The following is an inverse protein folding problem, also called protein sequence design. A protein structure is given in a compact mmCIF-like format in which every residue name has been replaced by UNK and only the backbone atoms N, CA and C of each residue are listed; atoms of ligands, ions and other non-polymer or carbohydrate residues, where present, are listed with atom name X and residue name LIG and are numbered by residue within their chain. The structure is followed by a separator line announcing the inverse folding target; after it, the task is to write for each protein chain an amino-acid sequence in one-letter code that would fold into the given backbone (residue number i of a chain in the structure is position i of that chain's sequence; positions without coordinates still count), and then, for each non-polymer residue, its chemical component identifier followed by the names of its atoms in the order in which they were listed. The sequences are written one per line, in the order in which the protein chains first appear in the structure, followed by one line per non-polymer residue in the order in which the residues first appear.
data_IF_210935050637
#
_entry.id   IF_210935050637
#
_cell.length_a   1.000
_cell.length_b   1.000
_cell.length_c   1.000
_cell.angle_alpha   90.00
_cell.angle_beta   90.00
_cell.angle_gamma   90.00
#
_symmetry.space_group_name_H-M   'P 1'
#
loop_
_entity.id
_entity.type
_entity.pdbx_description
1 polymer ?
#
# COMPACT_ATOMS: atom_id res chain seq x y z
N UNK A 1 -3.17 41.53 -4.50
CA UNK A 1 -2.22 40.21 -4.84
C UNK A 1 -3.05 38.61 -5.20
N UNK A 2 -3.70 38.65 -5.68
CA UNK A 2 -4.36 37.09 -5.92
C UNK A 2 -3.40 36.44 -5.69
N UNK A 3 -3.44 35.35 -4.62
CA UNK A 3 -2.72 33.88 -4.20
C UNK A 3 -2.84 32.95 -5.39
N UNK A 4 -2.03 32.77 -6.15
CA UNK A 4 -1.91 31.77 -6.83
C UNK A 4 -1.52 30.42 -6.67
N UNK A 5 -2.90 29.98 -6.21
CA UNK A 5 -2.97 28.94 -6.16
C UNK A 5 -2.07 27.93 -6.94
N UNK A 6 -1.46 26.72 -5.83
CA UNK A 6 -0.47 25.29 -6.41
C UNK A 6 -1.01 25.00 -7.28
N UNK A 7 -1.32 25.36 -9.04
CA UNK A 7 -2.10 24.26 -9.91
C UNK A 7 -0.99 22.89 -9.83
N UNK A 8 -2.08 21.66 -9.65
CA UNK A 8 -2.04 20.40 -9.54
C UNK A 8 -1.57 20.39 -11.05
N UNK A 9 -0.45 19.23 -11.07
CA UNK A 9 0.15 18.86 -12.45
C UNK A 9 -0.82 18.52 -13.28
N UNK A 10 -0.58 18.73 -14.55
CA UNK A 10 -1.49 17.80 -15.34
C UNK A 10 -1.63 16.53 -15.48
N UNK A 11 -0.58 16.04 -15.59
CA UNK A 11 -0.57 14.20 -15.01
C UNK A 11 -0.90 14.05 -13.89
N UNK A 12 -0.91 14.88 -12.93
CA UNK A 12 -1.66 14.32 -11.22
C UNK A 12 -3.45 14.01 -11.65
N UNK A 13 -3.55 15.29 -12.92
CA UNK A 13 -5.24 15.20 -13.13
C UNK A 13 -5.79 14.35 -13.98
N UNK A 14 -4.87 14.37 -15.03
CA UNK A 14 -4.74 13.03 -15.68
C UNK A 14 -5.11 11.39 -15.25
N UNK A 15 -3.72 11.27 -13.99
CA UNK A 15 -4.11 10.14 -13.33
C UNK A 15 -5.00 9.49 -12.08
N UNK A 16 -5.45 10.67 -11.75
CA UNK A 16 -5.93 10.58 -10.10
C UNK A 16 -7.83 10.54 -10.89
N UNK A 17 -8.04 9.83 -10.21
CA UNK A 17 -9.74 9.40 -10.52
C UNK A 17 -10.73 9.91 -9.17
N UNK A 18 -11.83 10.48 -8.97
CA UNK A 18 -12.40 10.76 -7.92
C UNK A 18 -13.39 9.53 -7.60
N UNK A 19 -13.81 8.60 -8.40
CA UNK A 19 -14.71 7.68 -8.24
C UNK A 19 -14.31 6.05 -8.93
N UNK A 20 -14.53 4.82 -8.53
CA UNK A 20 -14.57 3.72 -9.00
C UNK A 20 -15.38 3.56 -10.31
N UNK A 21 -14.15 2.93 -10.83
CA UNK A 21 -14.63 2.13 -12.13
C UNK A 21 -15.83 1.52 -12.19
N UNK A 22 -16.90 1.65 -12.76
CA UNK A 22 -18.00 0.81 -13.28
C UNK A 22 -17.92 -0.23 -13.68
N UNK A 23 -16.48 -0.64 -14.08
CA UNK A 23 -15.75 -2.36 -14.57
C UNK A 23 -15.20 -2.88 -13.50
N UNK A 24 -15.08 -2.07 -12.28
CA UNK A 24 -14.97 -3.12 -11.14
C UNK A 24 -15.82 -3.04 -10.28
N UNK A 25 -16.08 -4.69 -10.46
CA UNK A 25 -17.29 -4.92 -9.17
C UNK A 25 -17.34 -4.88 -7.64
N UNK A 26 -17.98 -4.56 -7.68
CA UNK A 26 -18.00 -4.06 -5.99
C UNK A 26 -17.72 -5.00 -5.16
N UNK A 27 -17.73 -6.20 -4.99
CA UNK A 27 -17.07 -7.46 -4.69
C UNK A 27 -15.61 -7.67 -4.82
N UNK A 28 -15.01 -7.13 -5.47
CA UNK A 28 -13.44 -6.86 -5.93
C UNK A 28 -12.70 -5.49 -5.75
N UNK A 29 -13.27 -4.93 -5.24
CA UNK A 29 -13.07 -3.21 -4.52
C UNK A 29 -12.70 -3.66 -3.56
N UNK A 30 -11.57 -4.08 -3.43
CA UNK A 30 -11.14 -4.45 -1.92
C UNK A 30 -10.01 -3.32 -1.41
N UNK A 31 -9.12 -3.02 -2.46
CA UNK A 31 -8.61 -1.65 -1.69
C UNK A 31 -9.35 -0.67 -1.56
N UNK A 32 -10.42 -0.15 -1.82
CA UNK A 32 -11.12 1.23 -2.07
C UNK A 32 -11.29 1.56 -1.03
N UNK A 33 -11.45 1.14 0.59
CA UNK A 33 -11.64 1.28 1.55
C UNK A 33 -10.24 1.85 2.11
N UNK A 34 -9.00 1.64 1.43
CA UNK A 34 -7.71 2.57 1.93
C UNK A 34 -7.80 3.91 1.38
N UNK A 35 -8.88 4.31 0.19
CA UNK A 35 -8.29 5.47 0.00
C UNK A 35 -8.50 6.86 0.46
N UNK A 36 -7.71 7.62 0.72
CA UNK A 36 -7.44 9.00 2.16
C UNK A 36 -6.07 8.67 2.01
N UNK A 37 -5.43 9.29 3.22
CA UNK A 37 -4.46 9.33 3.86
C UNK A 37 -4.20 8.73 5.44
N UNK A 38 -3.60 8.28 5.62
CA UNK A 38 -3.22 6.81 7.01
C UNK A 38 -1.62 8.14 7.68
N UNK A 39 -2.34 7.58 9.25
CA UNK A 39 -0.79 7.88 9.66
C UNK A 39 -0.36 6.44 10.11
N UNK A 40 1.08 6.40 10.02
CA UNK A 40 1.69 4.47 10.43
C UNK A 40 2.77 4.37 11.57
N UNK A 41 1.85 3.53 12.16
CA UNK A 41 3.30 2.80 13.23
C UNK A 41 3.99 1.56 12.71
N UNK A 42 5.08 1.67 11.98
CA UNK A 42 5.67 0.56 11.69
C UNK A 42 6.68 0.18 12.45
N UNK A 43 6.79 -1.19 12.53
CA UNK A 43 7.45 -2.24 13.07
C UNK A 43 8.40 -3.22 12.85
N UNK A 44 9.38 -3.07 12.81
CA UNK A 44 10.41 -4.36 11.82
C UNK A 44 10.73 -5.03 13.25
N UNK A 45 10.42 -6.27 13.36
CA UNK A 45 10.43 -7.18 13.88
C UNK A 45 11.91 -7.93 14.31
N UNK A 46 12.41 -8.21 12.81
CA UNK A 46 13.72 -8.67 13.19
C UNK A 46 14.86 -7.63 13.51
N UNK A 47 15.10 -6.42 13.26
CA UNK A 47 15.29 -5.10 13.88
C UNK A 47 15.08 -4.58 15.10
N UNK A 48 13.98 -4.93 16.02
CA UNK A 48 13.31 -4.81 17.09
C UNK A 48 13.45 -2.88 16.79
N UNK A 49 12.95 -2.49 15.50
CA UNK A 49 12.75 -1.02 15.76
C UNK A 49 11.21 -0.74 15.10
N UNK A 50 11.03 0.96 15.32
CA UNK A 50 9.81 1.40 14.72
C UNK A 50 10.04 2.60 14.11
N UNK A 51 9.19 2.70 13.40
CA UNK A 51 9.11 4.72 12.85
C UNK A 51 8.00 4.90 12.72
N UNK A 52 7.43 5.99 12.60
CA UNK A 52 6.01 6.69 12.64
C UNK A 52 6.37 7.11 10.90
N UNK A 53 5.50 6.88 9.70
CA UNK A 53 5.36 7.19 8.32
C UNK A 53 3.60 7.41 8.42
N UNK A 54 3.81 7.44 6.88
CA UNK A 54 2.53 8.25 5.83
C UNK A 54 2.28 7.04 5.12
N UNK A 55 0.77 6.86 4.67
CA UNK A 55 0.29 5.91 3.81
C UNK A 55 -0.21 6.23 2.63
N UNK A 56 -0.60 6.97 1.71
CA UNK A 56 -1.69 7.73 0.80
C UNK A 56 -1.80 7.22 -0.18
N UNK A 57 -3.64 6.77 -0.11
CA UNK A 57 -3.78 5.97 -1.40
C UNK A 57 -5.32 6.73 -2.18
N UNK A 58 -4.85 6.73 -3.32
CA UNK A 58 -5.50 7.28 -4.45
C UNK A 58 -6.24 6.35 -5.43
N UNK A 59 -7.65 6.57 -6.23
CA UNK A 59 -8.02 6.25 -6.68
C UNK A 59 -7.38 6.48 -8.60
N UNK A 60 -7.06 5.67 -9.58
CA UNK A 60 -6.22 6.04 -10.67
C UNK A 60 -7.01 5.43 -11.80
N UNK A 61 -6.41 5.68 -12.78
CA UNK A 61 -6.83 5.04 -14.09
C UNK A 61 -8.53 5.12 -14.44
N UNK A 62 -9.32 6.02 -14.18
CA UNK A 62 -10.78 5.92 -14.60
C UNK A 62 -11.70 5.50 -13.13
N UNK A 63 -10.54 4.95 -12.30
CA UNK A 63 -11.16 4.08 -11.04
C UNK A 63 -11.05 2.68 -11.00
N UNK A 64 -9.63 1.94 -12.43
CA UNK A 64 -9.62 0.79 -12.17
C UNK A 64 -8.54 0.63 -11.22
N UNK A 65 -7.74 1.51 -11.17
CA UNK A 65 -6.44 1.14 -10.04
C UNK A 65 -6.82 2.09 -8.94
N UNK A 66 -5.96 1.32 -8.11
CA UNK A 66 -4.99 2.03 -6.70
C UNK A 66 -4.15 2.59 -6.59
N UNK A 67 -3.07 3.89 -6.71
CA UNK A 67 -2.04 3.70 -6.36
C UNK A 67 -1.87 4.37 -4.69
N UNK A 68 -0.67 4.04 -4.25
CA UNK A 68 0.00 4.40 -3.29
C UNK A 68 1.31 4.91 -3.18
N UNK A 69 1.21 5.48 -1.87
CA UNK A 69 2.83 6.20 -1.53
C UNK A 69 3.18 6.24 -0.31
N UNK A 70 4.00 5.70 -0.25
CA UNK A 70 4.65 4.85 1.29
C UNK A 70 5.77 5.74 1.45
N UNK A 71 5.76 6.45 3.00
CA UNK A 71 7.33 7.46 2.91
C UNK A 71 7.21 7.05 4.52
N UNK A 72 8.52 6.95 5.14
CA UNK A 72 9.40 6.35 6.59
C UNK A 72 10.04 7.06 6.40
N UNK A 73 10.88 7.65 7.38
CA UNK A 73 9.74 8.37 8.65
C UNK A 73 8.82 9.12 7.76
N UNK A 74 7.72 9.78 8.29
CA UNK A 74 6.93 10.62 7.89
C UNK A 74 7.67 11.72 7.45
N UNK A 75 6.67 12.72 6.40
CA UNK A 75 7.08 13.65 5.90
C UNK A 75 7.90 15.17 6.84
N UNK A 76 6.94 15.33 8.11
CA UNK A 76 7.47 16.26 8.94
C UNK A 76 8.64 15.15 10.09
N UNK A 77 8.92 14.18 9.92
CA UNK A 77 9.80 13.88 11.00
C UNK A 77 11.04 13.40 10.30
N UNK A 78 11.62 13.90 8.74
CA UNK A 78 12.51 13.31 7.71
C UNK A 78 13.84 14.68 8.47
N UNK A 79 15.04 13.73 8.60
CA UNK A 79 16.31 14.39 9.36
C UNK A 79 17.27 14.24 8.54
N UNK A 80 18.29 15.14 8.63
CA UNK A 80 19.00 14.54 7.46
C UNK A 80 20.40 13.51 7.65
N UNK A 81 19.83 13.20 8.66
CA UNK A 81 20.07 11.57 9.17
C UNK A 81 19.62 10.46 8.73
N UNK A 82 20.02 9.11 8.12
CA UNK A 82 19.24 8.59 7.47
C UNK A 82 18.70 7.38 8.72
N UNK A 83 17.49 7.38 8.36
CA UNK A 83 17.10 5.81 9.12
C UNK A 83 16.77 4.72 8.33
N UNK A 84 17.04 3.93 9.58
CA UNK A 84 17.51 2.19 8.82
C UNK A 84 16.16 1.81 8.34
N UNK A 85 15.26 2.15 8.83
CA UNK A 85 13.92 2.01 8.44
C UNK A 85 13.53 2.86 6.61
N UNK A 86 14.04 3.82 6.29
CA UNK A 86 13.97 4.56 5.79
C UNK A 86 13.32 3.87 4.05
N UNK A 87 11.98 4.62 3.94
CA UNK A 87 11.22 3.85 2.55
C UNK A 87 10.61 5.32 1.99
N UNK A 88 11.02 5.54 0.21
CA UNK A 88 9.62 6.20 -0.27
C UNK A 88 9.09 5.77 -1.64
N UNK A 89 8.06 4.76 -0.95
CA UNK A 89 7.76 3.64 -2.24
C UNK A 89 6.36 4.19 -2.90
N UNK A 90 6.04 3.16 -4.34
CA UNK A 90 4.86 3.59 -4.68
C UNK A 90 4.19 1.93 -5.29
N UNK A 91 3.37 1.87 -4.75
CA UNK A 91 2.75 0.87 -5.71
C UNK A 91 0.98 1.13 -6.41
N UNK A 92 1.15 0.68 -7.69
CA UNK A 92 0.07 0.86 -8.24
C UNK A 92 -0.77 -0.79 -8.40
N UNK A 93 -2.03 -0.92 -7.91
CA UNK A 93 -2.82 -2.18 -8.18
C UNK A 93 -3.47 -1.45 -9.04
N UNK A 94 -3.85 -3.27 -10.02
CA UNK A 94 -4.70 -2.77 -11.27
C UNK A 94 -5.44 -4.50 -11.04
N UNK A 95 -7.21 -4.03 -11.08
CA UNK A 95 -7.85 -5.47 -10.71
C UNK A 95 -7.46 -6.14 -12.61
N UNK A 96 -7.67 -7.30 -12.27
CA UNK A 96 -7.82 -7.87 -13.58
C UNK A 96 -9.31 -9.06 -13.48
N UNK A 97 -9.80 -8.59 -14.13
CA UNK A 97 -11.34 -9.62 -14.39
C UNK A 97 -10.74 -10.94 -14.77
N UNK A 98 -9.63 -11.15 -15.94
CA UNK A 98 -9.37 -12.57 -16.20
C UNK A 98 -8.95 -13.74 -15.43
N UNK A 99 -8.24 -13.09 -14.13
CA UNK A 99 -7.89 -14.11 -12.61
C UNK A 99 -8.98 -13.67 -11.47
N UNK A 100 -10.22 -12.12 -11.32
CA UNK A 100 -10.65 -11.98 -10.31
C UNK A 100 -10.00 -11.84 -8.96
N UNK A 101 -8.41 -11.04 -9.53
CA UNK A 101 -6.79 -11.04 -8.47
C UNK A 101 -6.85 -9.05 -8.93
N UNK A 102 -5.93 -8.85 -7.85
CA UNK A 102 -5.55 -7.79 -8.28
C UNK A 102 -3.71 -8.15 -8.37
N UNK A 103 -3.32 -7.55 -9.81
CA UNK A 103 -1.68 -7.43 -10.12
C UNK A 103 -1.32 -5.72 -9.73
N UNK A 104 -0.26 -6.01 -9.03
CA UNK A 104 0.50 -4.90 -8.29
C UNK A 104 1.97 -4.95 -8.21
N UNK A 105 2.40 -3.73 -9.05
CA UNK A 105 3.30 -3.52 -8.73
C UNK A 105 4.30 -2.42 -7.77
N UNK A 106 5.31 -2.87 -7.01
CA UNK A 106 5.89 -1.79 -5.87
C UNK A 106 7.07 -1.41 -6.54
N UNK A 107 7.12 -0.28 -6.53
CA UNK A 107 8.37 0.30 -6.40
C UNK A 107 9.26 0.99 -5.41
N UNK A 108 10.53 0.63 -5.25
CA UNK A 108 11.21 1.43 -3.96
C UNK A 108 12.97 1.23 -4.46
N UNK A 109 13.57 1.92 -3.79
CA UNK A 109 15.06 1.83 -3.75
C UNK A 109 16.11 1.04 -4.82
N UNK A 110 15.18 1.44 -6.74
CA UNK A 110 16.22 0.60 -7.36
C UNK A 110 15.28 -0.71 -7.01
N UNK A 111 14.32 -1.24 -6.72
CA UNK A 111 14.17 -2.19 -7.02
C UNK A 111 12.23 -2.18 -7.36
N UNK A 112 11.54 -3.45 -7.88
CA UNK A 112 10.05 -3.58 -8.48
C UNK A 112 9.83 -5.08 -8.23
N UNK A 113 8.64 -4.82 -7.12
CA UNK A 113 8.53 -6.17 -6.60
C UNK A 113 6.94 -6.59 -7.33
N UNK A 114 6.31 -7.49 -8.35
CA UNK A 114 5.23 -8.04 -8.68
C UNK A 114 4.53 -8.80 -7.63
N UNK A 115 3.63 -8.56 -7.48
CA UNK A 115 2.25 -9.49 -6.54
C UNK A 115 1.05 -9.82 -7.26
N UNK A 116 0.86 -10.65 -6.85
CA UNK A 116 -1.03 -10.82 -7.01
C UNK A 116 -1.73 -10.87 -5.61
N UNK A 117 -2.66 -9.88 -5.55
CA UNK A 117 -3.11 -10.11 -4.33
C UNK A 117 -4.61 -10.57 -4.28
N UNK A 118 -4.67 -11.45 -3.05
CA UNK A 118 -6.46 -12.52 -3.83
C UNK A 118 -7.39 -12.30 -2.03
N UNK A 119 -8.35 -12.06 -2.08
CA UNK A 119 -8.83 -12.34 -0.63
C UNK A 119 -8.72 -13.72 0.05
N UNK A 120 -8.03 -13.87 1.03
CA UNK A 120 -7.98 -15.41 1.49
C UNK A 120 -8.95 -14.86 3.02
N UNK A 121 -10.24 -15.43 3.43
CA UNK A 121 -10.70 -15.00 4.30
C UNK A 121 -11.85 -13.61 4.68
N UNK A 122 -10.93 -13.18 5.92
CA UNK A 122 -11.15 -11.51 5.86
C UNK A 122 -10.01 -10.88 5.28
N UNK A 123 -9.10 -11.73 5.28
CA UNK A 123 -7.58 -10.67 5.02
C UNK A 123 -7.14 -10.74 3.09
N UNK A 124 -6.48 -9.62 3.07
CA UNK A 124 -6.32 -9.94 1.72
C UNK A 124 -4.62 -9.56 1.22
N UNK A 125 -4.38 -11.38 0.77
CA UNK A 125 -2.50 -11.65 0.84
C UNK A 125 -2.07 -11.42 -0.51
N UNK A 126 -1.39 -10.54 -0.68
CA UNK A 126 -0.44 -9.96 -1.84
C UNK A 126 1.04 -11.00 -1.51
N UNK A 127 0.78 -12.26 -2.49
CA UNK A 127 2.02 -12.88 -2.85
C UNK A 127 3.01 -12.35 -4.15
N UNK A 128 4.04 -12.66 -3.69
CA UNK A 128 5.16 -12.07 -4.22
C UNK A 128 5.47 -13.22 -5.42
N UNK A 129 5.42 -12.94 -6.60
CA UNK A 129 5.30 -13.78 -7.87
C UNK A 129 6.59 -14.14 -8.13
N UNK A 130 7.68 -13.60 -7.33
CA UNK A 130 9.36 -14.08 -7.65
C UNK A 130 9.87 -14.51 -6.77
N UNK A 131 9.05 -14.65 -5.54
CA UNK A 131 9.26 -15.46 -4.32
C UNK A 131 8.51 -15.63 -3.57
N UNK A 132 7.11 -17.36 -4.01
CA UNK A 132 6.07 -16.97 -3.15
C UNK A 132 5.49 -17.16 -1.52
N UNK A 133 7.05 -17.31 -1.59
CA UNK A 133 7.00 -17.26 0.41
C UNK A 133 6.92 -15.82 1.28
N UNK A 134 7.22 -14.83 0.40
CA UNK A 134 7.11 -13.98 0.87
C UNK A 134 5.86 -13.25 0.62
N UNK A 135 5.17 -12.34 1.19
CA UNK A 135 4.06 -12.12 1.32
C UNK A 135 3.65 -10.79 2.79
N UNK A 136 2.59 -9.87 1.59
CA UNK A 136 2.40 -8.78 2.04
C UNK A 136 0.82 -9.10 2.72
N UNK A 137 0.54 -8.53 3.71
CA UNK A 137 -1.28 -9.07 4.19
C UNK A 137 -1.39 -8.06 4.49
N UNK A 138 -2.94 -7.57 4.41
CA UNK A 138 -3.67 -6.23 4.86
C UNK A 138 -4.68 -7.26 5.82
N UNK A 139 -4.54 -7.56 7.14
CA UNK A 139 -4.87 -8.41 8.05
C UNK A 139 -6.15 -7.76 8.76
N UNK A 140 -6.70 -6.67 8.34
CA UNK A 140 -8.12 -6.12 8.88
C UNK A 140 -7.86 -4.70 8.12
N UNK A 141 -9.03 -4.37 7.67
CA UNK A 141 -9.07 -2.97 7.33
C UNK A 141 -10.39 -2.58 7.36
N UNK A 142 -10.40 -1.53 8.59
CA UNK A 142 -11.58 -0.75 9.03
C UNK A 142 -11.63 1.05 8.47
N UNK A 143 -12.51 1.75 8.67
CA UNK A 143 -13.21 2.65 8.20
C UNK A 143 -11.98 3.74 8.82
N UNK A 144 -11.36 3.67 10.41
CA UNK A 144 -10.35 4.32 10.77
C UNK A 144 -8.88 3.47 10.89
N UNK A 145 -9.00 2.57 10.82
CA UNK A 145 -7.80 1.94 10.89
C UNK A 145 -7.47 0.92 10.03
N UNK A 146 -6.25 0.64 10.09
CA UNK A 146 -5.94 -1.11 9.39
C UNK A 146 -4.79 -1.88 10.04
N UNK A 147 -4.81 -3.07 9.69
CA UNK A 147 -3.27 -3.82 10.04
C UNK A 147 -2.76 -4.74 9.10
N UNK A 148 -1.20 -4.09 8.91
CA UNK A 148 -0.99 -5.05 7.82
C UNK A 148 0.65 -5.10 8.45
N UNK A 149 0.74 -6.82 7.45
CA UNK A 149 1.96 -7.69 8.05
C UNK A 149 2.88 -7.73 6.57
N UNK A 150 4.37 -7.83 7.34
CA UNK A 150 5.20 -8.31 6.03
C UNK A 150 5.72 -10.06 6.55
N UNK A 151 5.12 -11.00 5.84
CA UNK A 151 5.72 -12.55 6.20
C UNK A 151 5.96 -13.14 5.02
N UNK A 152 7.09 -14.11 6.35
CA UNK A 152 7.56 -15.20 5.53
C UNK A 152 7.33 -16.50 5.29
N UNK A 153 6.61 -17.59 4.77
CA UNK A 153 6.07 -18.92 4.87
C UNK A 153 7.39 -19.65 4.92
N UNK A 154 7.08 -20.13 6.67
CA UNK A 154 8.10 -21.18 6.66
C UNK A 154 8.00 -22.87 6.60
N UNK A 155 8.32 -23.71 6.65
CA UNK A 155 8.95 -24.67 5.63
C UNK A 155 7.41 -26.06 5.93
N UNK A 156 7.16 -25.89 7.45
CA UNK A 156 5.72 -26.08 8.23
C UNK A 156 4.85 -25.56 7.74
N UNK A 157 4.63 -24.60 6.85
CA UNK A 157 3.60 -23.80 6.31
C UNK A 157 2.85 -22.60 7.45
N UNK A 158 3.93 -22.38 8.68
CA UNK A 158 3.46 -21.31 9.63
C UNK A 158 3.97 -19.80 8.79
N UNK A 159 3.26 -18.73 9.42
CA UNK A 159 3.83 -17.62 9.02
C UNK A 159 4.58 -17.06 9.73
N UNK A 160 6.08 -16.57 9.30
CA UNK A 160 6.95 -15.60 10.13
C UNK A 160 6.86 -14.28 9.65
N UNK A 161 6.14 -13.37 11.39
CA UNK A 161 6.06 -12.22 10.93
C UNK A 161 7.28 -11.09 10.38
N UNK A 162 8.13 -10.73 9.68
CA UNK A 162 8.93 -9.72 9.67
C UNK A 162 8.91 -8.48 10.29
N UNK A 163 7.65 -7.96 9.59
CA UNK A 163 6.97 -6.38 9.87
C UNK A 163 5.74 -6.17 10.51
N UNK A 164 5.42 -5.04 11.02
CA UNK A 164 3.79 -4.88 11.50
C UNK A 164 3.53 -3.60 10.82
N UNK A 165 2.67 -2.59 10.18
CA UNK A 165 1.93 -1.66 10.06
C UNK A 165 0.47 -1.63 10.65
N UNK A 166 0.39 -0.64 11.92
CA UNK A 166 -0.62 0.02 12.13
C UNK A 166 -0.73 0.71 11.63
N UNK A 167 -2.16 1.37 11.27
CA UNK A 167 -2.13 2.35 10.82
C UNK A 167 -3.98 2.96 11.32
N UNK A 168 -4.01 4.65 11.48
CA UNK A 168 -4.81 5.57 11.65
C UNK A 168 -5.39 6.26 10.46
N UNK A 169 -6.43 6.51 10.61
CA UNK A 169 -7.07 7.27 9.04
C UNK A 169 -6.83 9.15 9.79
N UNK A 170 -5.99 9.75 8.71
CA UNK A 170 -6.20 11.45 9.12
C UNK A 170 -7.41 12.17 8.61
#
# INVERSE_FOLDING_TARGET
MKGEGTRMSEFVEALVSNGKSPGLPEEHDWFGRLVGSWKLDYFDRNLSSSVRGEWIFERVLEGMGIQDVIILPARDMQTESPHPLTEYGTSLRIYNPGTCAWDVAYGYAGKIFRLEARREDDMIVLTNLDDERHKWVFVSIEDDRFHWQNVNVQDDGSWHVNADIYAERV
#
